data_IF_195873647928
#
_entry.id   IF_195873647928
#
_cell.length_a   1.000
_cell.length_b   1.000
_cell.length_c   1.000
_cell.angle_alpha   90.00
_cell.angle_beta   90.00
_cell.angle_gamma   90.00
#
_symmetry.space_group_name_H-M   'P 1'
#
loop_
_entity.id
_entity.type
_entity.pdbx_description
1 polymer ?
#
# COMPACT_ATOMS: atom_id res chain seq x y z
N UNK A 1 7.90 -11.64 20.99
CA UNK A 1 7.21 -11.55 19.80
C UNK A 1 5.64 -10.62 19.97
N UNK A 2 5.00 -10.29 20.77
CA UNK A 2 4.00 -9.25 21.14
C UNK A 2 4.61 -8.02 20.00
N UNK A 3 5.58 -7.63 20.24
CA UNK A 3 6.16 -6.52 19.78
C UNK A 3 5.88 -6.37 18.50
N UNK A 4 6.22 -7.37 17.55
CA UNK A 4 6.26 -7.56 16.04
C UNK A 4 4.96 -6.69 15.57
N UNK A 5 3.76 -6.96 15.74
CA UNK A 5 2.41 -6.30 15.22
C UNK A 5 2.90 -4.64 15.66
N UNK A 6 3.20 -4.42 16.88
CA UNK A 6 3.28 -3.69 17.41
C UNK A 6 3.77 -2.43 16.92
N UNK A 7 5.46 -3.19 16.57
CA UNK A 7 6.37 -2.10 15.29
C UNK A 7 5.65 -2.20 14.21
N UNK A 8 5.02 -2.88 13.51
CA UNK A 8 4.22 -2.75 11.97
C UNK A 8 2.86 -1.48 12.28
N UNK A 9 1.90 -1.93 13.70
CA UNK A 9 1.13 -0.38 13.63
C UNK A 9 2.11 0.76 13.70
N UNK A 10 2.95 0.99 14.76
CA UNK A 10 4.29 2.18 14.46
C UNK A 10 4.93 2.32 13.53
N UNK A 11 5.09 1.67 12.17
CA UNK A 11 5.62 2.11 10.35
C UNK A 11 4.20 2.54 10.05
N UNK A 12 2.89 1.74 10.51
CA UNK A 12 1.88 2.34 9.61
C UNK A 12 1.49 3.90 10.07
N UNK A 13 1.64 3.96 11.39
CA UNK A 13 1.28 5.21 12.06
C UNK A 13 2.69 6.54 11.67
N UNK A 14 4.00 5.82 11.61
CA UNK A 14 4.83 6.97 10.49
C UNK A 14 4.62 7.03 9.33
N UNK A 15 3.98 6.41 8.60
CA UNK A 15 3.35 6.61 7.23
C UNK A 15 2.24 7.22 6.96
N UNK A 16 1.25 7.29 8.33
CA UNK A 16 -0.28 8.57 8.36
C UNK A 16 0.75 9.60 8.70
N UNK A 17 1.83 9.67 9.76
CA UNK A 17 2.39 11.23 10.07
C UNK A 17 3.28 11.88 8.97
N UNK A 18 3.29 11.05 8.09
CA UNK A 18 4.59 11.12 6.56
C UNK A 18 3.33 12.03 5.69
N UNK A 19 2.04 11.14 5.72
CA UNK A 19 1.42 11.76 4.93
C UNK A 19 0.89 13.28 5.12
N UNK A 20 0.18 13.59 6.31
CA UNK A 20 -0.03 14.22 7.12
C UNK A 20 1.38 15.39 7.12
N UNK A 21 2.48 15.49 7.35
CA UNK A 21 3.50 15.92 7.14
C UNK A 21 3.23 16.92 5.52
N UNK A 22 3.10 15.56 4.46
CA UNK A 22 2.80 16.64 2.67
C UNK A 22 1.78 16.72 3.08
N UNK A 23 0.63 16.85 3.40
CA UNK A 23 -0.55 17.69 2.99
C UNK A 23 -0.55 18.70 3.60
N UNK A 24 0.38 19.34 4.70
CA UNK A 24 0.43 20.47 5.14
C UNK A 24 1.77 21.37 4.39
N UNK A 25 1.73 21.02 3.12
CA UNK A 25 2.90 21.36 1.77
C UNK A 25 1.99 22.66 1.63
N UNK A 26 3.03 24.00 1.34
CA UNK A 26 2.20 25.14 0.60
C UNK A 26 0.80 25.07 -0.72
N UNK A 27 1.35 24.18 -1.51
CA UNK A 27 0.78 23.50 -2.66
C UNK A 27 -0.56 22.96 -2.15
N UNK A 28 -0.48 22.02 -1.14
CA UNK A 28 -2.21 21.73 -0.58
C UNK A 28 -2.98 22.47 -0.06
N UNK A 29 -2.35 24.09 0.13
CA UNK A 29 -3.45 24.94 0.60
C UNK A 29 -4.11 25.77 -0.08
N UNK A 30 -3.44 25.59 -1.87
CA UNK A 30 -3.97 26.69 -3.15
C UNK A 30 -5.60 26.04 -3.72
N UNK A 31 -5.68 26.58 -4.30
CA UNK A 31 -6.82 26.04 -5.56
C UNK A 31 -6.02 24.97 -6.98
N UNK A 32 -4.80 24.79 -6.89
CA UNK A 32 -3.96 23.87 -7.62
C UNK A 32 -4.77 22.15 -6.99
N UNK A 33 -4.59 22.03 -5.69
CA UNK A 33 -4.97 20.88 -5.16
C UNK A 33 -6.55 20.40 -5.55
N UNK A 34 -7.48 21.20 -5.60
CA UNK A 34 -8.78 20.57 -6.14
C UNK A 34 -8.59 20.66 -7.62
N UNK A 35 -8.13 21.65 -8.46
CA UNK A 35 -8.19 21.49 -9.70
C UNK A 35 -7.45 20.27 -10.41
N UNK A 36 -6.47 20.37 -9.92
CA UNK A 36 -5.15 19.62 -10.54
C UNK A 36 -5.22 18.41 -10.05
N UNK A 37 -5.10 17.98 -8.74
CA UNK A 37 -4.98 16.38 -8.26
C UNK A 37 -5.86 15.95 -7.72
N UNK A 38 -7.00 16.58 -6.83
CA UNK A 38 -8.32 15.87 -7.04
C UNK A 38 -9.47 15.43 -8.01
N UNK A 39 -9.49 17.08 -8.90
CA UNK A 39 -10.55 17.04 -10.17
C UNK A 39 -9.41 15.76 -10.87
N UNK A 40 -8.38 15.35 -11.18
CA UNK A 40 -7.64 14.80 -12.30
C UNK A 40 -8.18 12.67 -11.76
N UNK A 41 -8.70 13.12 -10.39
CA UNK A 41 -9.00 11.24 -10.56
C UNK A 41 -10.30 11.40 -10.77
N UNK A 42 -11.22 11.76 -11.68
CA UNK A 42 -12.60 11.91 -11.86
C UNK A 42 -12.09 10.88 -13.59
N UNK A 43 -11.04 11.51 -14.55
CA UNK A 43 -10.78 11.46 -15.59
C UNK A 43 -10.97 10.14 -15.58
N UNK A 44 -11.87 10.16 -16.90
CA UNK A 44 -11.81 8.23 -17.13
C UNK A 44 -12.80 7.64 -16.53
N UNK A 45 -13.20 8.05 -15.35
CA UNK A 45 -14.53 7.16 -14.30
C UNK A 45 -15.68 7.35 -15.07
N UNK A 46 -16.85 6.04 -14.43
CA UNK A 46 -17.64 6.31 -14.78
C UNK A 46 -18.56 7.44 -14.31
N UNK A 47 -19.72 8.31 -14.94
CA UNK A 47 -20.33 9.56 -14.42
C UNK A 47 -20.65 9.24 -12.74
N UNK A 48 -21.11 7.96 -12.41
CA UNK A 48 -21.46 7.79 -10.87
C UNK A 48 -20.80 7.59 -10.44
N UNK A 49 -19.12 7.99 -10.38
CA UNK A 49 -18.18 7.91 -9.82
C UNK A 49 -16.99 9.65 -10.15
N UNK A 50 -17.34 9.84 -11.39
CA UNK A 50 -16.75 10.66 -11.58
C UNK A 50 -17.29 12.41 -11.01
N UNK A 51 -18.74 12.40 -10.76
CA UNK A 51 -19.57 13.45 -10.59
C UNK A 51 -18.76 13.82 -9.26
N UNK A 52 -19.42 12.63 -7.90
CA UNK A 52 -19.12 13.03 -6.64
C UNK A 52 -17.43 13.28 -6.45
N UNK A 53 -16.95 12.86 -7.20
CA UNK A 53 -15.15 13.45 -7.05
C UNK A 53 -14.87 14.78 -8.18
N UNK A 54 -15.37 15.55 -8.60
CA UNK A 54 -15.38 16.65 -9.37
C UNK A 54 -16.42 17.81 -8.74
N UNK A 55 -17.31 17.64 -7.54
CA UNK A 55 -18.23 17.86 -6.42
C UNK A 55 -16.71 18.08 -5.54
N UNK A 56 -16.54 17.22 -5.18
CA UNK A 56 -15.35 16.96 -3.68
C UNK A 56 -14.13 17.98 -4.21
N UNK A 57 -13.45 18.15 -5.39
CA UNK A 57 -12.79 18.73 -5.98
C UNK A 57 -12.85 20.21 -5.81
N UNK A 58 -14.88 20.66 -6.54
CA UNK A 58 -14.63 22.31 -6.26
C UNK A 58 -14.80 22.37 -4.84
N UNK A 59 -15.42 21.70 -4.26
CA UNK A 59 -15.20 22.35 -2.69
C UNK A 59 -13.98 22.67 -2.11
N UNK A 60 -13.12 21.86 -2.57
CA UNK A 60 -11.47 21.74 -2.07
C UNK A 60 -10.97 23.47 -2.71
N UNK A 61 -11.40 23.41 -3.80
CA UNK A 61 -11.05 24.45 -4.72
C UNK A 61 -11.64 25.71 -4.06
N UNK A 62 -12.98 26.00 -3.38
CA UNK A 62 -13.46 27.23 -3.38
C UNK A 62 -13.04 27.13 -1.52
N UNK A 63 -12.80 26.67 -0.65
CA UNK A 63 -12.19 26.48 0.35
C UNK A 63 -11.02 25.59 0.88
N UNK A 64 -9.89 26.03 0.04
CA UNK A 64 -8.83 25.07 0.01
C UNK A 64 -8.05 25.15 1.73
N UNK A 65 -8.04 26.36 1.48
CA UNK A 65 -7.41 26.75 3.22
C UNK A 65 -7.88 25.72 4.27
N UNK A 66 -9.29 26.07 4.86
CA UNK A 66 -9.70 24.95 5.40
C UNK A 66 -10.24 23.55 5.38
N UNK A 67 -10.43 22.78 3.77
CA UNK A 67 -10.51 21.70 3.97
C UNK A 67 -9.56 21.33 3.78
N UNK A 68 -8.18 21.68 3.30
CA UNK A 68 -6.48 21.11 3.22
C UNK A 68 -6.31 20.58 4.83
N UNK A 69 -6.65 21.95 5.97
CA UNK A 69 -5.98 21.83 7.24
C UNK A 69 -6.89 20.86 7.80
N UNK A 70 -8.39 21.03 7.55
CA UNK A 70 -9.16 19.27 8.07
C UNK A 70 -8.23 17.89 7.65
N UNK A 71 -8.46 18.13 6.36
CA UNK A 71 -7.65 16.65 5.85
C UNK A 71 -6.03 16.05 6.31
N UNK A 72 -5.20 17.44 6.86
CA UNK A 72 -4.02 17.45 7.10
C UNK A 72 -4.19 17.09 8.87
N UNK A 73 -5.16 17.40 9.60
CA UNK A 73 -4.99 17.29 11.09
C UNK A 73 -5.78 15.83 11.20
N UNK A 74 -6.72 14.94 10.37
CA UNK A 74 -7.04 14.34 10.34
C UNK A 74 -5.81 13.09 10.44
N UNK A 75 -4.83 13.18 9.34
CA UNK A 75 -4.37 12.08 9.24
C UNK A 75 -2.89 12.22 10.45
N UNK A 76 -2.86 13.36 10.60
CA UNK A 76 -1.81 13.76 12.13
C UNK A 76 -2.46 12.69 13.24
N UNK A 77 -4.13 13.22 13.44
CA UNK A 77 -5.09 12.19 14.56
C UNK A 77 -4.73 11.31 14.38
N UNK A 78 -5.09 10.48 13.12
CA UNK A 78 -4.60 8.88 13.00
C UNK A 78 -3.48 8.18 13.17
N UNK A 79 -2.10 9.35 13.12
CA UNK A 79 -0.83 8.51 13.27
C UNK A 79 -0.69 8.72 14.54
N UNK A 80 -0.95 9.94 15.20
CA UNK A 80 -0.88 9.54 16.67
C UNK A 80 -1.78 8.39 17.27
N UNK A 81 -2.97 8.59 17.04
CA UNK A 81 -4.18 7.70 17.74
C UNK A 81 -3.44 6.37 17.43
N UNK A 82 -3.38 6.27 16.19
CA UNK A 82 -2.23 4.68 16.13
C UNK A 82 -1.06 4.23 17.16
N UNK A 83 -0.80 5.53 16.79
CA UNK A 83 1.00 5.50 18.25
C UNK A 83 1.17 5.50 19.23
N UNK A 84 -0.56 5.28 19.78
CA UNK A 84 -0.69 5.85 21.15
C UNK A 84 -1.49 4.76 21.62
N UNK A 85 -1.01 3.71 22.74
CA UNK A 85 -1.59 2.10 22.70
C UNK A 85 -3.29 2.51 22.79
N UNK A 86 -3.56 2.99 23.76
CA UNK A 86 -5.04 3.30 24.60
C UNK A 86 -6.22 3.30 23.16
N UNK A 87 -5.73 4.33 22.41
CA UNK A 87 -6.54 4.66 20.82
C UNK A 87 -6.06 3.84 19.53
N UNK A 88 -5.03 2.73 19.52
CA UNK A 88 -4.72 2.28 18.23
C UNK A 88 -6.13 1.56 17.85
N UNK A 89 -7.20 1.14 18.62
CA UNK A 89 -7.89 0.38 17.93
C UNK A 89 -9.25 1.31 17.32
N UNK A 90 -9.85 2.33 18.26
CA UNK A 90 -10.49 3.54 17.21
C UNK A 90 -10.29 4.34 16.20
N UNK A 91 -8.71 4.50 16.58
CA UNK A 91 -7.43 5.27 15.29
C UNK A 91 -7.30 4.39 14.59
N UNK A 92 -6.99 3.14 14.07
CA UNK A 92 -6.91 2.04 13.09
C UNK A 92 -8.81 2.17 12.17
N UNK A 93 -9.80 2.28 13.01
CA UNK A 93 -10.87 1.79 12.68
C UNK A 93 -11.49 3.48 11.79
N UNK A 94 -11.10 4.55 12.24
CA UNK A 94 -11.07 5.97 11.60
C UNK A 94 -10.13 5.60 10.46
N UNK A 95 -8.84 5.35 10.24
CA UNK A 95 -8.59 4.90 9.64
C UNK A 95 -8.68 4.20 7.96
N UNK A 96 -9.50 3.14 8.41
CA UNK A 96 -9.80 2.38 7.26
C UNK A 96 -10.99 3.27 6.85
N UNK A 97 -12.13 4.28 7.65
CA UNK A 97 -12.98 4.85 6.95
C UNK A 97 -12.59 5.98 6.26
N UNK A 98 -11.59 6.56 6.76
CA UNK A 98 -10.73 7.57 6.04
C UNK A 98 -9.84 6.91 4.95
N UNK A 99 -9.60 5.92 4.78
CA UNK A 99 -8.54 5.74 3.39
C UNK A 99 -10.05 5.29 2.22
N UNK A 100 -11.19 4.55 3.13
CA UNK A 100 -11.87 3.98 2.03
C UNK A 100 -12.54 5.58 0.95
N UNK A 101 -12.48 7.07 2.51
CA UNK A 101 -12.89 8.06 1.69
C UNK A 101 -12.28 8.48 0.71
N UNK A 102 -11.06 8.87 1.13
CA UNK A 102 -9.53 8.97 -0.10
C UNK A 102 -9.93 7.94 -1.34
N UNK A 103 -10.01 6.76 -1.44
CA UNK A 103 -9.92 6.15 -2.55
C UNK A 103 -10.78 6.20 -3.48
N UNK A 104 -12.29 6.24 -2.98
CA UNK A 104 -13.33 7.13 -3.80
C UNK A 104 -12.91 8.10 -4.59
N UNK A 105 -12.70 9.36 -2.91
CA UNK A 105 -13.44 10.97 -3.50
C UNK A 105 -11.79 11.24 -4.28
N UNK A 106 -10.67 10.75 -3.56
CA UNK A 106 -8.87 11.14 -4.04
C UNK A 106 -8.63 10.34 -5.11
N UNK A 107 -8.72 9.32 -4.84
CA UNK A 107 -7.77 8.89 -5.90
C UNK A 107 -8.78 8.16 -7.15
N UNK A 108 -10.15 7.85 -7.13
CA UNK A 108 -11.26 7.24 -8.15
C UNK A 108 -11.03 5.87 -8.38
N UNK A 109 -10.62 5.27 -7.26
CA UNK A 109 -10.12 3.43 -7.02
C UNK A 109 -9.29 3.25 -7.74
N UNK A 110 -8.19 4.18 -7.90
CA UNK A 110 -7.34 4.08 -8.60
C UNK A 110 -7.05 3.68 -10.07
N UNK A 111 -8.07 4.10 -10.69
CA UNK A 111 -7.87 3.78 -12.11
C UNK A 111 -8.42 2.29 -12.19
N UNK A 112 -8.89 1.49 -11.22
CA UNK A 112 -9.53 0.15 -11.62
C UNK A 112 -10.62 -0.08 -12.40
N UNK A 113 -11.73 1.39 -12.46
CA UNK A 113 -12.63 0.95 -13.48
C UNK A 113 -12.36 1.86 -14.61
N UNK A 114 -11.62 2.31 -15.03
CA UNK A 114 -10.85 2.87 -16.07
C UNK A 114 -10.11 1.99 -17.11
N UNK A 115 -9.37 1.20 -16.37
CA UNK A 115 -8.66 0.12 -17.54
C UNK A 115 -7.29 0.59 -16.99
N UNK A 116 -6.88 1.50 -16.77
CA UNK A 116 -5.77 2.69 -16.54
C UNK A 116 -5.11 2.32 -15.33
N UNK A 117 -6.17 1.25 -14.40
CA UNK A 117 -4.86 0.97 -13.31
C UNK A 117 -3.84 -0.04 -14.07
N UNK A 118 -2.61 0.41 -13.29
CA UNK A 118 -1.01 -0.05 -13.66
C UNK A 118 -0.31 -0.06 -12.05
N UNK A 119 0.08 -1.44 -11.38
CA UNK A 119 1.07 -1.24 -10.53
C UNK A 119 2.33 -0.94 -10.53
N UNK A 120 2.81 -0.35 -11.26
CA UNK A 120 3.63 0.49 -11.70
C UNK A 120 3.24 2.53 -11.30
N UNK A 121 2.53 2.64 -11.54
CA UNK A 121 1.65 3.56 -11.11
C UNK A 121 1.05 4.21 -9.48
N UNK A 122 0.99 3.08 -9.32
CA UNK A 122 0.48 2.54 -7.45
C UNK A 122 -0.70 1.92 -7.56
N UNK A 123 -1.24 1.46 -8.69
CA UNK A 123 -2.75 1.00 -8.50
C UNK A 123 -3.01 -0.49 -7.78
N UNK A 124 -3.39 -0.76 -6.89
CA UNK A 124 -5.44 -0.15 -7.00
C UNK A 124 -5.13 1.30 -6.24
N UNK A 125 -3.87 1.99 -5.82
CA UNK A 125 -4.10 3.33 -5.07
C UNK A 125 -3.52 3.31 -3.71
N UNK A 126 -2.32 4.21 -3.12
CA UNK A 126 -1.64 3.71 -1.95
C UNK A 126 -2.78 3.65 -0.92
N UNK A 127 -3.80 4.58 -0.49
CA UNK A 127 -4.31 4.86 0.77
C UNK A 127 -5.51 3.24 1.16
N UNK A 128 -5.79 2.42 0.03
CA UNK A 128 -6.55 1.37 -0.12
C UNK A 128 -6.05 0.16 0.76
N UNK A 129 -4.61 0.28 0.58
CA UNK A 129 -3.52 -0.57 1.43
C UNK A 129 -3.06 -0.12 2.72
N UNK A 130 -3.47 1.19 2.94
CA UNK A 130 -4.01 1.52 4.75
C UNK A 130 -5.06 1.38 5.34
N UNK A 131 -5.77 0.63 4.25
CA UNK A 131 -7.34 0.09 5.10
C UNK A 131 -6.83 -1.24 5.37
N UNK A 132 -6.39 -1.73 4.02
CA UNK A 132 -5.77 -3.13 4.13
C UNK A 132 -4.75 -3.74 5.33
N UNK A 133 -4.14 -2.45 5.41
CA UNK A 133 -2.97 -2.80 6.94
C UNK A 133 -3.80 -2.42 8.52
N UNK A 134 -4.58 -1.66 8.48
CA UNK A 134 -5.45 -1.43 9.57
C UNK A 134 -6.09 -2.74 9.44
N UNK A 135 -6.65 -3.26 9.01
CA UNK A 135 -7.40 -4.38 9.21
C UNK A 135 -6.44 -6.09 9.57
N UNK A 136 -5.68 -5.92 8.86
CA UNK A 136 -4.44 -6.58 9.09
C UNK A 136 -3.64 -7.18 10.47
N UNK A 137 -3.84 -5.58 10.37
CA UNK A 137 -2.83 -4.96 12.30
C UNK A 137 -3.88 -4.77 12.57
N UNK A 138 -5.18 -5.21 12.88
CA UNK A 138 -6.03 -4.78 13.89
C UNK A 138 -5.66 -5.46 15.58
N UNK A 139 -5.76 -4.95 16.57
CA UNK A 139 -5.85 -5.58 17.96
C UNK A 139 -6.36 -6.63 17.88
N UNK A 140 -5.79 -7.68 18.94
CA UNK A 140 -6.41 -9.26 19.06
C UNK A 140 -6.44 -9.73 20.61
N UNK A 141 -7.16 -10.21 20.95
CA UNK A 141 -6.99 -10.26 22.54
C UNK A 141 -5.82 -11.49 22.84
N UNK A 142 -5.12 -11.40 23.94
CA UNK A 142 -3.98 -12.22 24.52
C UNK A 142 -4.35 -13.86 23.87
N UNK A 143 -5.15 -14.14 23.89
CA UNK A 143 -6.14 -16.00 24.31
C UNK A 143 -6.22 -15.82 22.68
N UNK A 144 -6.43 -14.92 21.64
CA UNK A 144 -6.14 -15.32 20.29
C UNK A 144 -4.72 -15.05 19.97
N UNK A 145 -4.41 -14.53 20.33
CA UNK A 145 -2.78 -14.34 20.08
C UNK A 145 -1.42 -15.82 20.43
N UNK A 146 -2.22 -16.71 20.84
CA UNK A 146 -1.46 -17.84 21.59
C UNK A 146 -0.74 -18.38 20.13
N UNK A 147 0.72 -18.81 20.64
CA UNK A 147 1.73 -19.26 19.89
C UNK A 147 1.21 -20.54 19.50
N UNK A 148 1.66 -20.27 17.96
CA UNK A 148 1.32 -21.94 16.78
C UNK A 148 -0.03 -21.41 16.31
N UNK A 149 -0.80 -20.86 16.71
CA UNK A 149 -1.89 -20.47 15.74
C UNK A 149 -2.11 -19.84 14.70
N UNK A 150 -0.90 -19.07 14.05
CA UNK A 150 -0.95 -18.23 13.28
C UNK A 150 1.00 -18.25 12.74
N UNK A 151 0.89 -18.36 11.42
CA UNK A 151 2.10 -18.48 10.59
C UNK A 151 2.51 -16.93 10.35
N UNK A 152 1.93 -16.02 10.16
CA UNK A 152 2.23 -14.45 10.13
C UNK A 152 1.55 -13.73 10.96
N UNK A 153 2.11 -12.33 11.03
CA UNK A 153 1.21 -11.38 12.12
C UNK A 153 -0.04 -10.77 11.38
N UNK A 154 -0.19 -10.93 10.00
CA UNK A 154 -1.32 -10.85 8.92
C UNK A 154 -2.55 -11.57 9.33
N UNK A 155 -2.16 -12.91 9.90
CA UNK A 155 -3.33 -13.87 9.80
C UNK A 155 -4.24 -13.67 11.27
N UNK A 156 -3.12 -12.65 12.39
CA UNK A 156 -3.99 -13.09 13.78
C UNK A 156 -5.22 -12.55 13.77
N UNK A 157 -5.64 -11.36 13.09
CA UNK A 157 -7.17 -10.53 13.48
C UNK A 157 -7.96 -11.63 12.63
N UNK A 158 -8.01 -11.99 11.19
CA UNK A 158 -8.85 -12.31 10.35
C UNK A 158 -8.40 -13.96 10.10
N UNK A 159 -7.81 -14.46 10.36
CA UNK A 159 -7.63 -16.15 10.41
C UNK A 159 -6.23 -16.31 8.93
N UNK A 160 -6.08 -17.40 8.67
CA UNK A 160 -5.20 -17.89 7.91
C UNK A 160 -5.68 -18.21 6.38
N UNK A 161 -7.11 -18.37 6.43
CA UNK A 161 -7.81 -18.54 5.28
C UNK A 161 -8.00 -16.92 4.28
N UNK A 162 -8.62 -16.04 5.45
CA UNK A 162 -8.94 -14.86 4.99
C UNK A 162 -7.66 -13.77 4.77
N UNK A 163 -6.45 -13.86 5.68
CA UNK A 163 -5.12 -13.08 5.36
C UNK A 163 -4.55 -14.25 3.45
N UNK A 164 -4.58 -15.14 3.65
CA UNK A 164 -3.92 -15.73 2.36
C UNK A 164 -5.07 -15.10 1.22
N UNK A 165 -5.91 -15.40 1.45
CA UNK A 165 -7.06 -14.91 0.52
C UNK A 165 -7.02 -12.79 -0.06
N UNK A 166 -6.89 -12.55 1.16
CA UNK A 166 -6.39 -10.85 1.14
C UNK A 166 -4.92 -10.70 0.31
N UNK A 167 -3.93 -11.38 0.81
CA UNK A 167 -2.55 -11.27 -0.28
C UNK A 167 -2.54 -11.87 -1.46
N UNK A 168 -3.13 -13.00 -2.35
CA UNK A 168 -3.72 -13.57 -3.34
C UNK A 168 -4.44 -12.33 -4.23
N UNK A 169 -5.53 -11.93 -3.84
CA UNK A 169 -6.35 -10.80 -4.15
C UNK A 169 -5.67 -9.60 -4.81
N UNK A 170 -4.44 -9.26 -3.73
CA UNK A 170 -3.93 -8.14 -3.92
C UNK A 170 -3.33 -7.93 -4.83
N UNK A 171 -1.90 -9.08 -4.81
CA UNK A 171 -1.35 -9.46 -5.59
C UNK A 171 -1.63 -9.75 -6.71
N UNK A 172 -2.65 -10.50 -6.86
CA UNK A 172 -3.08 -11.14 -8.24
C UNK A 172 -3.89 -10.07 -9.12
N UNK A 173 -4.37 -9.53 -8.65
CA UNK A 173 -4.97 -7.82 -8.87
C UNK A 173 -3.70 -7.01 -9.60
N UNK A 174 -2.64 -7.34 -8.77
CA UNK A 174 -1.81 -6.10 -9.27
C UNK A 174 -0.93 -6.93 -10.83
N UNK A 175 -0.87 -8.84 -10.63
CA UNK A 175 -0.48 -9.44 -11.43
C UNK A 175 -1.31 -8.86 -12.87
N UNK A 176 -3.17 -8.90 -13.04
CA UNK A 176 -3.87 -8.64 -13.76
C UNK A 176 -3.59 -7.30 -14.29
N UNK A 177 -3.08 -6.32 -13.84
CA UNK A 177 -3.33 -4.53 -13.67
C UNK A 177 -1.99 -4.50 -14.58
N UNK A 178 -1.13 -5.38 -14.51
CA UNK A 178 -0.12 -5.65 -15.28
C UNK A 178 -0.01 -5.82 -16.91
N UNK A 179 -0.94 -6.62 -17.29
CA UNK A 179 -1.11 -7.02 -18.38
C UNK A 179 -2.14 -6.32 -18.98
N UNK A 180 -3.29 -5.35 -18.24
CA UNK A 180 -4.22 -4.26 -18.82
C UNK A 180 -3.86 -3.61 -20.13
N UNK A 181 -4.47 -3.30 -21.13
CA UNK A 181 -4.42 -3.06 -22.71
C UNK A 181 -3.55 -1.60 -22.95
N UNK A 182 -3.40 -0.84 -21.83
CA UNK A 182 -2.69 0.21 -21.52
C UNK A 182 -1.43 -0.24 -21.29
N UNK A 183 -1.42 -1.05 -20.24
CA UNK A 183 0.20 -1.35 -20.13
C UNK A 183 0.90 -2.36 -20.99
N UNK A 184 0.28 -2.74 -21.54
CA UNK A 184 0.80 -4.05 -22.36
C UNK A 184 1.51 -2.61 -23.60
N UNK A 185 0.84 -1.30 -24.24
CA UNK A 185 1.53 -0.67 -25.17
C UNK A 185 2.83 -0.70 -25.14
N UNK A 186 3.51 -0.95 -26.78
CA UNK A 186 5.28 -0.47 -27.14
C UNK A 186 5.70 0.74 -26.31
N UNK A 187 5.11 1.69 -25.85
CA UNK A 187 5.28 2.73 -25.70
C UNK A 187 5.16 2.97 -24.27
N UNK A 188 3.57 2.46 -23.76
CA UNK A 188 2.74 3.04 -22.63
C UNK A 188 3.90 3.09 -21.39
N UNK A 189 4.48 1.97 -20.56
CA UNK A 189 5.81 1.93 -19.70
C UNK A 189 6.84 3.34 -20.17
N UNK A 190 7.11 3.56 -20.95
CA UNK A 190 8.29 4.08 -21.30
C UNK A 190 7.25 6.39 -21.00
N UNK A 191 6.20 6.04 -22.15
CA UNK A 191 5.78 7.49 -21.80
C UNK A 191 5.34 7.62 -20.11
N UNK A 192 4.52 6.77 -19.38
CA UNK A 192 4.64 7.07 -18.26
C UNK A 192 5.94 7.39 -17.23
N UNK A 193 6.57 6.38 -17.29
CA UNK A 193 7.77 6.89 -16.50
C UNK A 193 8.62 8.43 -17.14
N UNK A 194 8.33 8.33 -18.25
CA UNK A 194 8.92 9.55 -18.46
C UNK A 194 8.30 10.77 -18.27
N UNK A 195 6.98 10.42 -17.98
CA UNK A 195 5.72 11.71 -17.27
C UNK A 195 6.41 12.13 -15.84
N UNK A 196 6.51 10.82 -15.33
CA UNK A 196 6.44 10.79 -13.68
C UNK A 196 7.85 11.84 -13.88
N UNK A 197 8.69 11.99 -14.25
CA UNK A 197 10.29 12.60 -14.29
C UNK A 197 10.61 14.15 -13.93
N UNK A 198 9.14 14.79 -14.58
CA UNK A 198 8.47 16.31 -14.81
C UNK A 198 8.69 16.48 -13.08
N UNK A 199 9.41 17.79 -12.58
CA UNK A 199 9.75 18.17 -11.34
C UNK A 199 10.17 17.42 -10.24
N UNK A 200 11.03 16.05 -10.67
CA UNK A 200 11.67 15.38 -9.95
C UNK A 200 13.23 16.32 -9.85
N UNK A 201 13.94 16.14 -8.42
CA UNK A 201 15.97 16.35 -8.63
C UNK A 201 16.46 15.45 -9.74
N UNK A 202 17.51 16.74 -10.35
CA UNK A 202 18.06 15.92 -11.53
C UNK A 202 18.67 14.41 -11.49
N UNK A 203 19.22 14.29 -10.20
CA UNK A 203 19.45 12.83 -9.46
C UNK A 203 18.58 11.54 -10.08
N UNK A 204 17.19 11.81 -9.63
CA UNK A 204 16.26 11.01 -9.60
C UNK A 204 15.41 10.79 -10.76
N UNK A 205 15.34 12.32 -11.70
CA UNK A 205 14.93 12.50 -13.21
C UNK A 205 15.80 11.20 -14.06
N UNK A 206 17.10 11.29 -13.69
CA UNK A 206 18.28 10.52 -14.59
C UNK A 206 17.97 9.36 -14.58
N UNK A 207 17.34 8.68 -13.23
CA UNK A 207 17.18 7.31 -12.68
C UNK A 207 16.09 6.61 -14.16
N UNK A 208 14.88 7.53 -13.71
CA UNK A 208 13.30 7.50 -14.21
C UNK A 208 13.99 7.55 -16.08
N UNK A 209 14.47 8.32 -16.42
CA UNK A 209 14.47 8.80 -18.43
C UNK A 209 15.58 7.56 -18.28
N UNK A 210 16.41 6.74 -17.38
CA UNK A 210 16.96 5.19 -17.74
C UNK A 210 16.20 4.31 -18.03
N UNK A 211 15.51 4.19 -16.80
CA UNK A 211 14.65 2.94 -17.09
C UNK A 211 13.67 3.05 -18.01
N UNK A 212 13.06 4.11 -18.55
CA UNK A 212 12.13 4.79 -19.26
C UNK A 212 12.48 4.38 -20.98
N UNK A 213 13.91 4.43 -20.94
CA UNK A 213 14.60 4.07 -22.06
C UNK A 213 15.27 2.45 -22.19
N UNK A 214 15.11 1.43 -21.27
CA UNK A 214 15.18 0.68 -21.16
C UNK A 214 13.77 -0.12 -21.20
N UNK A 215 13.09 -0.19 -20.86
CA UNK A 215 11.39 -0.49 -20.90
C UNK A 215 10.73 -0.13 -22.70
N UNK A 216 11.47 1.14 -23.15
CA UNK A 216 11.49 1.79 -24.31
C UNK A 216 10.89 0.59 -25.68
N UNK A 217 9.95 0.41 -26.37
CA UNK A 217 9.57 -0.25 -27.43
C UNK A 217 9.20 -1.76 -26.78
N UNK A 218 9.51 -2.15 -25.45
CA UNK A 218 9.48 -3.21 -24.85
C UNK A 218 7.95 -3.67 -23.85
N UNK A 219 7.12 -2.92 -23.80
CA UNK A 219 6.07 -2.37 -23.24
C UNK A 219 5.64 -4.05 -22.85
N UNK A 220 4.93 -4.93 -23.98
CA UNK A 220 4.48 -5.95 -23.67
C UNK A 220 5.70 -6.99 -22.90
N UNK A 221 6.60 -7.05 -23.40
CA UNK A 221 7.81 -8.14 -22.63
C UNK A 221 8.13 -7.98 -21.52
N UNK A 222 8.30 -6.74 -20.71
CA UNK A 222 8.04 -6.11 -19.43
C UNK A 222 7.06 -6.57 -18.77
N UNK A 223 5.59 -5.83 -19.38
CA UNK A 223 4.44 -6.48 -18.83
C UNK A 223 3.91 -7.82 -18.39
N UNK A 224 4.65 -8.41 -19.45
CA UNK A 224 4.18 -10.39 -19.11
C UNK A 224 5.03 -10.52 -18.05
N UNK A 225 6.49 -9.99 -18.00
CA UNK A 225 8.01 -10.40 -16.98
C UNK A 225 6.89 -9.89 -15.45
N UNK A 226 6.69 -8.69 -15.16
CA UNK A 226 6.26 -7.75 -14.00
C UNK A 226 4.90 -8.89 -13.76
N UNK A 227 4.23 -9.31 -14.62
CA UNK A 227 2.85 -9.96 -14.25
C UNK A 227 2.85 -11.89 -13.79
N UNK A 228 4.19 -11.85 -14.53
CA UNK A 228 4.98 -13.63 -14.43
C UNK A 228 5.27 -13.16 -12.43
N UNK A 229 6.10 -12.47 -12.53
CA UNK A 229 7.13 -11.91 -10.60
C UNK A 229 5.82 -11.77 -10.01
N UNK A 230 4.85 -10.97 -10.66
CA UNK A 230 3.60 -10.58 -9.25
C UNK A 230 2.92 -11.42 -9.14
N UNK A 231 2.40 -12.75 -9.87
CA UNK A 231 1.58 -13.95 -9.80
C UNK A 231 2.71 -14.71 -9.09
N UNK A 232 4.05 -14.95 -8.94
CA UNK A 232 4.61 -15.81 -8.41
C UNK A 232 4.69 -14.79 -6.59
N UNK A 233 5.03 -13.80 -6.49
CA UNK A 233 4.36 -13.74 -5.02
C UNK A 233 3.33 -13.38 -4.89
N UNK A 234 2.26 -13.98 -5.59
CA UNK A 234 0.37 -13.71 -5.15
C UNK A 234 0.34 -15.24 -4.69
N UNK A 235 1.20 -16.38 -4.83
CA UNK A 235 1.06 -17.51 -4.60
C UNK A 235 2.57 -18.06 -3.79
N UNK A 236 3.09 -17.10 -3.41
CA UNK A 236 4.09 -17.60 -2.63
C UNK A 236 3.98 -18.08 -0.95
N UNK A 237 3.04 -17.26 -0.72
CA UNK A 237 2.23 -17.56 1.07
C UNK A 237 1.92 -18.74 1.19
N UNK A 238 1.25 -19.83 -0.08
CA UNK A 238 1.04 -21.27 0.05
C UNK A 238 2.58 -21.94 0.02
N UNK A 239 3.53 -21.59 -0.16
CA UNK A 239 4.77 -22.16 -0.25
C UNK A 239 5.66 -22.53 1.13
N UNK A 240 6.21 -24.04 0.82
CA UNK A 240 7.19 -23.98 2.13
C UNK A 240 7.97 -22.54 2.53
N UNK A 241 8.46 -22.56 4.05
CA UNK A 241 9.00 -21.76 4.82
C UNK A 241 10.00 -20.75 3.93
N UNK A 242 10.77 -21.40 3.42
CA UNK A 242 11.95 -20.87 2.70
C UNK A 242 11.75 -20.37 0.94
N UNK A 243 10.66 -20.93 0.67
CA UNK A 243 10.46 -20.31 -0.45
C UNK A 243 9.40 -19.22 0.09
N UNK A 244 8.29 -19.15 0.84
CA UNK A 244 8.09 -17.64 1.61
C UNK A 244 8.62 -16.60 1.39
N UNK A 245 10.02 -16.86 2.29
CA UNK A 245 10.75 -15.79 2.15
C UNK A 245 11.27 -15.04 1.23
N UNK A 246 11.59 -16.25 0.50
CA UNK A 246 12.43 -15.79 -0.88
C UNK A 246 10.83 -14.80 -1.66
N UNK A 247 9.93 -15.22 -1.47
CA UNK A 247 8.56 -14.83 -2.53
C UNK A 247 8.58 -13.52 -1.41
N UNK A 248 8.46 -13.05 -0.55
CA UNK A 248 8.73 -11.76 0.30
C UNK A 248 9.81 -10.90 0.39
N UNK A 249 10.76 -11.43 -0.30
CA UNK A 249 12.06 -10.68 -1.02
C UNK A 249 11.88 -10.35 -2.14
N UNK A 250 11.19 -11.33 -2.92
CA UNK A 250 10.80 -10.90 -4.20
C UNK A 250 9.63 -9.29 -4.29
N UNK A 251 8.57 -9.90 -3.38
CA UNK A 251 8.08 -8.61 -3.18
C UNK A 251 8.40 -7.32 -2.64
N UNK A 252 9.18 -7.36 -1.63
CA UNK A 252 9.95 -5.91 -1.09
C UNK A 252 10.58 -5.56 -1.73
N UNK A 253 11.59 -6.14 -3.20
CA UNK A 253 12.32 -5.67 -4.03
C UNK A 253 11.47 -4.92 -5.48
N UNK A 254 10.54 -5.81 -5.76
CA UNK A 254 8.88 -5.39 -6.79
C UNK A 254 8.67 -3.95 -6.36
N UNK A 255 8.26 -4.12 -4.68
CA UNK A 255 7.83 -2.67 -3.85
C UNK A 255 8.45 -1.69 -4.06
N UNK A 256 9.88 -1.20 -3.85
CA UNK A 256 10.98 -0.42 -3.71
C UNK A 256 11.63 -0.19 -5.07
N UNK A 257 11.67 -0.75 -6.27
CA UNK A 257 11.87 -0.62 -7.65
C UNK A 257 10.51 0.22 -8.14
N UNK A 258 9.16 0.16 -8.51
CA UNK A 258 8.10 0.63 -8.55
C UNK A 258 7.97 1.86 -7.79
N UNK A 259 8.35 2.05 -6.69
CA UNK A 259 8.49 3.09 -5.61
C UNK A 259 9.01 4.27 -5.97
N UNK A 260 10.80 3.55 -6.52
CA UNK A 260 11.63 4.03 -7.07
C UNK A 260 11.27 4.52 -8.24
N UNK A 261 11.27 3.75 -9.45
CA UNK A 261 11.10 4.15 -10.92
C UNK A 261 9.63 4.06 -11.35
N UNK A 262 8.62 3.99 -11.12
CA UNK A 262 7.46 3.98 -11.45
C UNK A 262 6.49 5.06 -10.16
N UNK A 263 6.84 5.17 -9.53
CA UNK A 263 5.83 6.34 -8.03
C UNK A 263 6.83 7.92 -7.84
N UNK A 264 8.21 7.54 -8.62
CA UNK A 264 9.23 8.82 -7.93
C UNK A 264 9.66 9.28 -6.67
N UNK A 265 9.10 8.17 -5.87
CA UNK A 265 9.27 8.11 -4.41
C UNK A 265 8.05 8.74 -3.85
N UNK A 266 6.81 8.35 -4.36
CA UNK A 266 5.96 9.51 -4.47
C UNK A 266 5.66 10.76 -4.83
N UNK A 267 6.59 11.25 -5.23
CA UNK A 267 7.07 12.75 -5.77
C UNK A 267 7.03 13.78 -4.61
N UNK A 268 7.68 13.27 -3.23
CA UNK A 268 8.18 13.97 -2.19
C UNK A 268 8.57 15.40 -2.21
N UNK A 269 9.40 15.15 -2.91
CA UNK A 269 10.58 16.31 -3.55
C UNK A 269 9.91 17.46 -4.72
N UNK A 270 8.78 17.20 -4.94
CA UNK A 270 8.18 18.31 -6.07
C UNK A 270 7.55 19.30 -5.59
N UNK A 271 6.97 18.59 -3.69
CA UNK A 271 6.54 19.94 -3.34
C UNK A 271 4.76 20.22 -3.20
N UNK A 272 4.38 18.76 -4.10
CA UNK A 272 2.91 18.26 -4.22
C UNK A 272 2.63 17.22 -4.53
N UNK A 273 3.84 16.72 -3.88
CA UNK A 273 3.02 14.74 -3.03
C UNK A 273 1.70 14.46 -2.00
N UNK A 274 1.04 13.72 -2.15
CA UNK A 274 0.09 13.68 -1.48
C UNK A 274 0.29 12.90 -0.07
N UNK A 275 1.15 12.14 -0.12
CA UNK A 275 1.99 10.59 0.50
C UNK A 275 2.74 9.62 -0.35
N UNK A 276 3.53 8.67 0.18
CA UNK A 276 4.88 8.45 -0.23
C UNK A 276 4.47 7.55 -1.23
N UNK A 277 3.25 7.15 -1.83
CA UNK A 277 2.72 6.11 -2.78
C UNK A 277 2.70 4.91 -2.24
N UNK A 278 2.40 3.62 -2.96
CA UNK A 278 2.05 2.02 -2.93
C UNK A 278 3.32 1.68 -2.04
N UNK A 279 4.46 2.09 -2.87
CA UNK A 279 5.52 1.05 -2.46
C UNK A 279 6.11 1.26 -0.87
N UNK A 280 5.96 1.55 0.34
CA UNK A 280 6.69 1.44 1.59
C UNK A 280 5.31 0.45 2.35
N UNK A 281 4.44 0.86 1.73
CA UNK A 281 2.91 0.09 2.22
C UNK A 281 3.20 -1.16 1.89
N UNK A 282 3.06 -1.63 0.19
CA UNK A 282 3.84 -2.96 0.08
C UNK A 282 4.74 -3.69 0.52
N UNK A 283 5.82 -2.63 0.75
CA UNK A 283 6.91 -3.14 1.59
C UNK A 283 6.34 -3.83 3.46
N UNK A 284 5.58 -2.88 4.03
CA UNK A 284 4.65 -3.00 5.16
C UNK A 284 4.16 -4.03 5.24
N UNK A 285 3.25 -4.04 4.30
CA UNK A 285 2.24 -5.34 4.03
C UNK A 285 3.51 -6.86 3.73
N UNK A 286 4.23 -6.90 3.32
CA UNK A 286 5.44 -7.80 3.24
C UNK A 286 5.63 -8.23 4.38
N UNK A 287 6.30 -7.15 5.02
CA UNK A 287 6.81 -7.74 6.69
C UNK A 287 5.48 -8.02 7.32
N UNK A 288 4.38 -7.69 7.56
CA UNK A 288 3.11 -8.61 8.18
C UNK A 288 2.55 -9.79 7.64
N UNK A 289 3.31 -10.42 6.53
CA UNK A 289 3.40 -12.10 5.95
C UNK A 289 4.69 -12.49 6.52
N UNK A 290 5.63 -11.95 7.16
CA UNK A 290 6.73 -12.29 7.56
C UNK A 290 6.76 -13.73 8.23
N UNK A 291 7.11 -14.50 8.00
CA UNK A 291 7.34 -16.02 9.03
C UNK A 291 7.62 -15.95 10.08
N UNK A 292 6.68 -15.93 11.26
CA UNK A 292 6.90 -16.29 12.99
C UNK A 292 7.77 -17.60 12.70
N UNK A 293 8.96 -17.01 13.86
CA UNK A 293 9.79 -17.98 14.17
C UNK A 293 8.71 -19.41 14.83
N UNK A 294 8.92 -20.72 14.95
CA UNK A 294 8.39 -21.64 15.28
C UNK A 294 8.76 -21.68 17.18
N UNK A 295 7.65 -21.43 17.91
CA UNK A 295 8.12 -21.74 19.56
C UNK A 295 8.62 -23.37 19.21
N UNK A 296 9.60 -23.53 19.54
CA UNK A 296 10.20 -24.81 20.47
C UNK A 296 9.31 -25.16 21.21
N UNK A 297 8.31 -26.11 21.29
CA UNK A 297 7.62 -26.47 22.13
C UNK A 297 9.13 -27.63 22.61
N UNK A 298 9.89 -27.54 23.39
CA UNK A 298 10.86 -28.43 23.95
C UNK A 298 9.68 -29.48 24.32
N UNK A 299 10.00 -30.83 24.09
CA UNK A 299 9.52 -32.34 24.85
C UNK A 299 9.40 -31.71 26.07
N UNK A 300 8.35 -32.24 26.72
CA UNK A 300 8.73 -32.78 28.17
C UNK A 300 9.07 -33.97 28.38
N UNK A 301 10.68 -34.37 28.00
CA UNK A 301 11.45 -35.20 28.79
C UNK A 301 10.89 -35.74 30.29
N UNK A 302 9.83 -36.89 30.21
CA UNK A 302 9.34 -37.11 31.09
C UNK A 302 9.92 -37.52 32.63
N UNK A 303 8.98 -37.89 33.75
CA UNK A 303 9.11 -38.91 34.62
C UNK A 303 7.61 -39.59 34.63
N UNK A 304 7.90 -40.79 33.95
CA UNK A 304 7.16 -42.10 34.13
C UNK A 304 6.53 -42.44 35.21
N UNK A 305 5.08 -42.82 35.58
CA UNK A 305 4.27 -43.71 36.36
C UNK A 305 5.05 -44.24 37.18
N UNK A 306 5.07 -44.38 38.73
CA UNK A 306 5.74 -45.66 39.88
C UNK A 306 4.52 -46.16 39.57
N UNK A 307 4.47 -47.40 39.48
CA UNK A 307 3.28 -48.73 39.41
C UNK A 307 3.01 -49.07 41.00
N UNK A 308 2.37 -49.56 41.61
CA UNK A 308 1.59 -49.85 42.20
C UNK A 308 2.59 -51.06 42.71
N UNK A 309 3.26 -50.66 44.15
CA UNK A 309 2.90 -52.19 44.96
C UNK A 309 2.65 -51.59 46.90
#
# INVERSE_FOLDING_TARGET
>A
MRDARRYLQLALAVIWLLDAALQYQPYMFTKAFGTQVIAASAQGNPAVIARPITWVAGIVEHHPVSINAAFATIQLLLALGIAWRPTVKPALAASIIWSLGIWWFGEGFGGVLTGAASPVSGAPGPVILYALLAVLLWPVSAEADAPGKAAFVAERPVGTGTARVLWLVLWGSLAYFAVQGSNRSPQGLHDMISSIASGQPGWLASVEHHAARLVAHQGMAVSITLAGLLAVVAVGVFLPTPLVRASLILAMVLAVIIWIVGQALGGIFTGQATDPNSGPLLVLLSLAYWPLKPCRVSPDTGSEPASQS
#
